data_IF_578409607007
#
_entry.id   IF_578409607007
#
_cell.length_a   1.000
_cell.length_b   1.000
_cell.length_c   1.000
_cell.angle_alpha   90.00
_cell.angle_beta   90.00
_cell.angle_gamma   90.00
#
_symmetry.space_group_name_H-M   'P 1'
#
loop_
_entity.id
_entity.type
_entity.pdbx_description
1 polymer ?
#
# COMPACT_ATOMS: atom_id res chain seq x y z
N UNK A 1 -10.59 -16.85 22.32
CA UNK A 1 -9.86 -17.19 21.24
C UNK A 1 -10.50 -16.07 20.38
N UNK A 2 -10.32 -14.99 20.52
CA UNK A 2 -10.54 -13.76 19.36
C UNK A 2 -9.73 -12.85 18.85
N UNK A 3 -8.49 -13.00 19.33
CA UNK A 3 -7.31 -11.85 19.17
C UNK A 3 -6.44 -12.59 17.93
N UNK A 4 -6.55 -13.83 17.31
CA UNK A 4 -6.06 -13.96 15.98
C UNK A 4 -6.31 -13.78 14.75
N UNK A 5 -7.86 -13.58 14.85
CA UNK A 5 -8.96 -13.37 14.04
C UNK A 5 -8.69 -11.69 13.34
N UNK A 6 -8.79 -11.04 14.19
CA UNK A 6 -8.21 -9.78 14.16
C UNK A 6 -6.70 -9.08 13.51
N UNK A 7 -5.85 -9.87 14.19
CA UNK A 7 -4.43 -9.43 13.23
C UNK A 7 -4.39 -10.03 12.05
N UNK A 8 -4.86 -11.11 12.02
CA UNK A 8 -5.29 -11.65 10.36
C UNK A 8 -6.06 -10.64 9.72
N UNK A 9 -7.23 -10.46 9.71
CA UNK A 9 -7.69 -9.22 8.83
C UNK A 9 -7.04 -7.40 9.16
N UNK A 10 -6.56 -7.47 9.98
CA UNK A 10 -5.69 -6.67 9.32
C UNK A 10 -3.95 -6.20 8.89
N UNK A 11 -3.19 -7.57 9.16
CA UNK A 11 -2.30 -8.36 7.77
C UNK A 11 -2.82 -7.91 6.87
N UNK A 12 -3.81 -8.56 6.65
CA UNK A 12 -4.11 -8.39 4.83
C UNK A 12 -4.94 -7.44 4.61
N UNK A 13 -5.37 -6.13 5.60
CA UNK A 13 -5.58 -4.89 5.17
C UNK A 13 -4.42 -4.01 4.76
N UNK A 14 -3.39 -4.64 5.83
CA UNK A 14 -1.95 -3.89 5.21
C UNK A 14 -1.68 -4.57 3.63
N UNK A 15 -2.02 -5.90 3.55
CA UNK A 15 -1.65 -6.42 2.12
C UNK A 15 -2.12 -5.62 1.26
N UNK A 16 -3.59 -5.71 1.18
CA UNK A 16 -4.14 -4.75 0.50
C UNK A 16 -3.77 -3.61 0.01
N UNK A 17 -3.31 -2.64 1.02
CA UNK A 17 -3.39 -1.56 0.54
C UNK A 17 -1.79 -1.58 0.09
N UNK A 18 -0.55 -2.21 0.17
CA UNK A 18 0.15 -2.85 -0.69
C UNK A 18 -0.16 -2.55 -2.32
N UNK A 19 -0.55 -3.79 -2.33
CA UNK A 19 -1.53 -3.46 -3.56
C UNK A 19 -2.11 -2.44 -4.32
N UNK A 20 -2.40 -2.02 -3.73
CA UNK A 20 -3.39 -0.71 -4.10
C UNK A 20 -2.48 0.32 -4.25
N UNK A 21 -1.48 0.96 -3.39
CA UNK A 21 -0.24 1.69 -3.70
C UNK A 21 0.60 1.38 -4.89
N UNK A 22 0.96 -0.19 -5.23
CA UNK A 22 1.42 -0.74 -6.44
C UNK A 22 0.60 0.14 -7.59
N UNK A 23 -0.98 -0.61 -7.81
CA UNK A 23 -1.38 -0.46 -8.66
C UNK A 23 -1.57 1.28 -9.37
N UNK A 24 -1.52 1.79 -8.06
CA UNK A 24 -1.79 3.61 -7.85
C UNK A 24 -0.29 3.73 -8.97
N UNK A 25 1.03 3.15 -8.67
CA UNK A 25 1.67 3.93 -8.93
C UNK A 25 2.39 3.17 -10.20
N UNK A 26 1.89 2.09 -10.58
CA UNK A 26 2.31 1.13 -12.12
C UNK A 26 0.99 2.13 -12.71
N UNK A 27 -0.11 2.48 -12.76
CA UNK A 27 -0.84 3.36 -13.68
C UNK A 27 -0.01 5.02 -13.53
N UNK A 28 0.33 5.12 -12.40
CA UNK A 28 0.92 7.07 -12.67
C UNK A 28 2.00 6.85 -13.76
N UNK A 29 2.80 5.57 -13.62
CA UNK A 29 4.06 5.23 -14.57
C UNK A 29 3.68 5.09 -16.16
N UNK A 30 2.60 4.05 -16.27
CA UNK A 30 2.31 3.62 -17.59
C UNK A 30 1.85 4.76 -18.65
N UNK A 31 0.88 5.68 -17.52
CA UNK A 31 -0.28 6.62 -17.85
C UNK A 31 1.12 8.15 -18.36
N UNK A 32 2.33 7.63 -17.93
CA UNK A 32 3.16 8.84 -17.92
C UNK A 32 3.36 9.40 -19.05
N UNK A 33 2.82 10.97 -19.51
CA UNK A 33 3.33 11.43 -20.87
C UNK A 33 5.03 11.70 -20.79
N UNK A 34 5.40 12.48 -21.84
CA UNK A 34 6.82 12.79 -21.86
C UNK A 34 7.32 13.54 -20.58
N UNK A 35 6.67 14.33 -19.93
CA UNK A 35 6.98 14.89 -18.59
C UNK A 35 7.09 14.32 -17.59
N UNK A 36 6.37 12.85 -17.78
CA UNK A 36 6.31 11.89 -16.86
C UNK A 36 5.76 11.77 -15.64
N UNK A 37 5.31 10.81 -14.79
CA UNK A 37 4.40 10.36 -14.00
C UNK A 37 3.48 11.87 -12.82
N UNK A 38 2.26 12.07 -12.80
CA UNK A 38 2.12 13.26 -11.91
C UNK A 38 2.83 12.60 -10.41
N UNK A 39 3.45 14.18 -9.96
CA UNK A 39 3.90 14.02 -8.58
C UNK A 39 3.09 13.86 -7.31
N UNK A 40 1.95 14.21 -7.79
CA UNK A 40 1.24 14.43 -6.61
C UNK A 40 0.45 13.25 -6.50
N UNK A 41 0.19 12.30 -7.90
CA UNK A 41 -0.41 10.88 -7.74
C UNK A 41 0.52 10.04 -7.28
N UNK A 42 1.99 10.10 -7.79
CA UNK A 42 2.96 9.07 -6.97
C UNK A 42 2.61 9.69 -6.04
N UNK A 43 3.00 10.36 -5.15
CA UNK A 43 3.05 10.19 -3.92
C UNK A 43 2.16 10.11 -2.99
N UNK A 44 0.60 9.77 -3.70
CA UNK A 44 -0.51 8.96 -2.85
C UNK A 44 0.06 7.57 -3.09
N UNK A 45 0.67 7.00 -4.10
CA UNK A 45 1.10 5.48 -4.37
C UNK A 45 2.04 5.24 -3.73
N UNK A 46 2.94 5.74 -3.19
CA UNK A 46 3.98 5.60 -1.94
C UNK A 46 3.40 6.01 -0.73
N UNK A 47 2.91 6.57 -0.34
CA UNK A 47 1.97 6.82 1.01
C UNK A 47 1.06 5.58 1.25
N UNK A 48 0.20 5.21 0.31
CA UNK A 48 -0.81 4.17 0.36
C UNK A 48 -0.07 2.36 0.38
N UNK A 49 0.94 2.74 -0.13
CA UNK A 49 2.26 1.82 -0.35
C UNK A 49 2.81 1.24 1.00
N UNK A 50 3.28 2.27 1.51
CA UNK A 50 4.22 2.21 2.90
C UNK A 50 3.66 2.69 4.25
N UNK A 51 2.35 2.42 4.07
CA UNK A 51 1.16 2.67 5.40
C UNK A 51 0.46 0.85 5.57
N UNK A 52 0.44 0.41 4.31
CA UNK A 52 0.43 -1.00 4.14
C UNK A 52 1.46 -1.43 4.51
N UNK A 53 3.12 -1.07 4.37
CA UNK A 53 3.72 -1.92 4.57
C UNK A 53 4.47 -1.72 6.03
N UNK A 54 3.93 -0.27 6.46
CA UNK A 54 4.16 -0.24 8.44
C UNK A 54 2.72 -1.18 9.25
N UNK A 55 1.79 -1.19 8.47
CA UNK A 55 0.81 -2.52 9.35
C UNK A 55 1.30 -3.59 8.68
N UNK A 56 1.22 -4.30 8.15
CA UNK A 56 1.80 -5.58 8.12
C UNK A 56 3.22 -5.89 8.70
N UNK A 57 4.09 -4.81 9.28
CA UNK A 57 5.38 -4.91 10.16
C UNK A 57 5.05 -4.59 11.24
N UNK A 58 4.52 -3.96 11.22
CA UNK A 58 3.79 -3.97 12.88
C UNK A 58 2.98 -5.14 13.59
N UNK A 59 1.98 -5.66 12.78
CA UNK A 59 1.52 -7.03 13.07
C UNK A 59 2.47 -8.20 12.89
N UNK A 60 3.51 -8.29 11.87
CA UNK A 60 4.56 -9.43 12.09
C UNK A 60 5.19 -9.19 13.92
N UNK A 61 5.42 -7.96 13.93
CA UNK A 61 6.57 -8.08 15.06
C UNK A 61 5.53 -8.23 16.55
N UNK A 62 4.14 -8.07 16.27
CA UNK A 62 3.17 -8.43 17.60
C UNK A 62 3.01 -10.06 17.90
#
# INVERSE_FOLDING_TARGET
MSGGSTMTALYYLGRFGQLVGMWILLVDVFTAGPLGPNPRLFAVGVAVFLSGWGLTRLIRRS
#
